data_IF_739807139208
#
_entry.id   IF_739807139208
#
_cell.length_a   1.000
_cell.length_b   1.000
_cell.length_c   1.000
_cell.angle_alpha   90.00
_cell.angle_beta   90.00
_cell.angle_gamma   90.00
#
_symmetry.space_group_name_H-M   'P 1'
#
loop_
_entity.id
_entity.type
_entity.pdbx_description
1 polymer ?
#
# COMPACT_ATOMS: atom_id res chain seq x y z
N UNK A 1 -7.00 7.61 5.46
CA UNK A 1 -6.37 7.61 6.92
C UNK A 1 -6.50 8.07 8.23
N UNK A 2 -6.51 8.00 9.23
CA UNK A 2 -6.86 8.76 10.39
C UNK A 2 -5.67 9.18 11.17
N UNK A 3 -4.33 8.98 10.77
CA UNK A 3 -3.15 9.11 11.31
C UNK A 3 -2.61 10.15 10.39
N UNK A 4 -3.22 10.55 9.89
CA UNK A 4 -2.57 12.05 8.50
C UNK A 4 -2.37 12.85 9.38
N UNK A 5 -3.02 13.34 10.24
CA UNK A 5 -2.82 14.93 11.07
C UNK A 5 -1.63 14.72 11.66
N UNK A 6 -1.69 13.70 12.30
CA UNK A 6 -0.64 13.19 13.41
C UNK A 6 0.83 12.99 13.13
N UNK A 7 1.00 12.01 11.55
CA UNK A 7 1.93 12.08 10.55
C UNK A 7 2.51 13.51 10.57
N UNK A 8 1.51 14.69 9.47
CA UNK A 8 1.80 15.44 9.23
C UNK A 8 2.67 16.35 10.05
N UNK A 9 2.12 16.41 11.40
CA UNK A 9 3.04 16.98 12.59
C UNK A 9 4.50 16.39 12.66
N UNK A 10 4.79 15.22 12.46
CA UNK A 10 5.94 14.90 12.64
C UNK A 10 7.07 14.59 11.10
N UNK A 11 6.53 14.65 10.45
CA UNK A 11 7.05 14.85 8.65
C UNK A 11 7.05 15.99 7.78
N UNK A 12 6.19 16.84 8.28
CA UNK A 12 6.15 18.53 7.71
C UNK A 12 6.15 17.75 6.40
N UNK A 13 6.68 18.71 5.42
CA UNK A 13 6.97 18.98 3.90
C UNK A 13 7.81 17.96 3.29
N UNK A 14 8.65 16.69 4.24
CA UNK A 14 9.67 16.21 4.18
C UNK A 14 8.98 14.80 3.15
N UNK A 15 7.15 15.17 3.58
CA UNK A 15 7.04 13.60 2.44
C UNK A 15 5.30 14.19 1.95
N UNK A 16 4.88 13.53 0.55
CA UNK A 16 4.07 13.87 0.13
C UNK A 16 2.58 13.17 0.98
N UNK A 17 1.95 13.96 1.24
CA UNK A 17 0.72 13.38 1.96
C UNK A 17 -0.76 13.72 1.11
N UNK A 18 -1.30 12.60 0.65
CA UNK A 18 -2.49 12.29 -0.14
C UNK A 18 -4.05 12.18 -0.06
N UNK A 19 -4.47 12.90 -0.08
CA UNK A 19 -6.10 12.90 0.48
C UNK A 19 -6.86 11.13 0.17
N UNK A 20 -6.67 10.59 -1.15
CA UNK A 20 -7.45 8.91 -1.18
C UNK A 20 -5.89 8.30 -1.63
N UNK A 21 -5.74 6.69 -1.36
CA UNK A 21 -4.98 5.94 -0.87
C UNK A 21 -4.53 5.40 -2.59
N UNK A 22 -5.60 5.61 -3.19
CA UNK A 22 -5.04 5.01 -4.77
C UNK A 22 -3.99 6.26 -5.05
N UNK A 23 -3.98 7.33 -4.76
CA UNK A 23 -2.86 8.56 -5.50
C UNK A 23 -1.67 8.08 -4.90
N UNK A 24 -1.87 7.39 -3.84
CA UNK A 24 -0.30 6.78 -2.85
C UNK A 24 0.55 6.27 -3.97
N UNK A 25 -0.15 5.39 -4.53
CA UNK A 25 0.14 4.44 -5.55
C UNK A 25 0.67 5.02 -7.20
N UNK A 26 0.39 6.73 -7.36
CA UNK A 26 0.50 6.94 -8.33
C UNK A 26 1.81 6.98 -9.05
N UNK A 27 2.47 6.04 -10.11
CA UNK A 27 4.05 6.56 -10.33
C UNK A 27 5.31 5.75 -9.58
N UNK A 28 4.20 4.97 -8.44
CA UNK A 28 5.29 3.89 -7.20
C UNK A 28 5.92 3.34 -7.84
N UNK A 29 6.85 2.73 -7.21
CA UNK A 29 7.42 1.41 -7.77
C UNK A 29 7.36 0.50 -6.61
N UNK A 30 6.65 1.05 -5.08
CA UNK A 30 6.51 -0.10 -4.36
C UNK A 30 5.40 0.42 -3.39
N UNK A 31 4.32 -0.28 -2.86
CA UNK A 31 3.54 0.33 -2.41
C UNK A 31 3.25 -0.67 -0.44
N UNK A 32 3.32 0.05 0.21
CA UNK A 32 3.53 -0.02 1.55
C UNK A 32 2.53 -0.34 2.80
N UNK A 33 1.81 -0.97 3.09
CA UNK A 33 0.70 -1.68 3.98
C UNK A 33 1.58 -1.15 5.50
N UNK A 34 1.31 -0.35 5.65
CA UNK A 34 1.99 0.04 7.77
C UNK A 34 0.53 -0.43 8.30
N UNK A 35 -0.50 0.05 8.01
CA UNK A 35 -1.30 -0.17 9.41
C UNK A 35 -2.95 -0.49 8.38
N UNK A 36 -3.34 -1.03 9.46
CA UNK A 36 -4.67 -2.19 8.72
C UNK A 36 -6.35 -1.69 8.81
N UNK A 37 -5.88 -0.07 8.54
CA UNK A 37 -7.64 -0.11 8.82
C UNK A 37 -8.57 -0.59 7.53
N UNK A 38 -9.39 0.06 8.30
CA UNK A 38 -10.51 -0.63 7.24
C UNK A 38 -10.93 -0.90 5.50
N UNK A 39 -10.37 0.70 5.04
CA UNK A 39 -10.51 0.97 4.18
C UNK A 39 -9.27 0.16 2.93
N UNK A 40 -8.11 -0.37 3.50
CA UNK A 40 -6.99 -0.49 3.34
C UNK A 40 -7.31 -2.55 3.24
N UNK A 41 -8.58 -2.73 3.68
CA UNK A 41 -8.97 -4.28 3.87
C UNK A 41 -9.44 -5.37 2.31
N UNK A 42 -9.89 -4.31 1.38
CA UNK A 42 -10.34 -4.84 0.21
C UNK A 42 -10.19 -3.83 -0.68
N UNK A 43 -9.25 -3.27 -1.05
CA UNK A 43 -8.89 -1.93 -2.24
C UNK A 43 -8.82 -2.86 -3.76
N UNK A 44 -9.44 -1.76 -4.73
CA UNK A 44 -9.25 -2.05 -6.26
C UNK A 44 -7.86 -2.55 -6.04
N UNK A 45 -7.34 -3.77 -6.26
CA UNK A 45 -5.87 -3.82 -6.73
C UNK A 45 -5.40 -3.50 -8.37
N UNK A 46 -6.70 -3.84 -9.19
CA UNK A 46 -5.70 -3.59 -10.66
C UNK A 46 -6.02 -1.97 -10.64
N UNK A 47 -6.81 -1.42 -10.36
CA UNK A 47 -6.72 0.07 -10.04
C UNK A 47 -4.90 0.53 -10.06
N UNK A 48 -4.96 0.04 -8.33
CA UNK A 48 -3.31 0.01 -7.65
C UNK A 48 -2.34 -0.58 -8.78
N UNK A 49 -2.50 -1.14 -9.66
CA UNK A 49 -1.39 -2.39 -9.83
C UNK A 49 -1.49 -1.36 -11.75
N UNK A 50 -2.61 -0.62 -12.23
CA UNK A 50 -2.89 0.24 -12.95
C UNK A 50 -1.70 1.30 -13.15
N UNK A 51 -1.68 1.93 -11.38
CA UNK A 51 -1.38 3.27 -11.23
C UNK A 51 0.33 3.35 -10.83
N UNK A 52 0.66 1.83 -10.81
CA UNK A 52 1.98 1.72 -9.88
C UNK A 52 3.05 2.21 -11.52
N UNK A 53 4.30 1.74 -11.18
CA UNK A 53 5.74 2.01 -12.03
C UNK A 53 6.25 0.38 -12.30
N UNK A 54 5.88 -0.35 -10.90
CA UNK A 54 6.37 -1.84 -10.79
C UNK A 54 5.25 -2.23 -9.54
N UNK A 55 4.49 -3.25 -9.96
CA UNK A 55 3.60 -3.96 -8.93
C UNK A 55 3.89 -4.78 -8.03
N UNK A 56 5.32 -3.71 -7.35
CA UNK A 56 5.51 -4.12 -5.80
C UNK A 56 4.76 -3.84 -4.59
N UNK A 57 4.19 -5.25 -3.70
CA UNK A 57 3.38 -4.84 -2.38
C UNK A 57 4.33 -5.29 -1.26
N UNK A 58 4.40 -4.23 -0.58
CA UNK A 58 4.51 -5.14 1.07
C UNK A 58 3.77 -4.54 2.33
N UNK A 59 3.27 -6.05 2.37
CA UNK A 59 2.27 -6.11 3.86
C UNK A 59 2.44 -6.11 5.12
N UNK A 60 2.79 -5.22 6.12
CA UNK A 60 3.01 -4.99 7.00
C UNK A 60 1.93 -5.85 8.08
N UNK A 61 1.28 -5.70 7.61
CA UNK A 61 -0.08 -6.65 8.72
C UNK A 61 -0.82 -7.32 8.52
N UNK A 62 -0.36 -8.49 7.30
CA UNK A 62 -0.51 -9.36 6.64
C UNK A 62 -2.11 -9.66 6.37
N UNK A 63 -2.40 -8.72 6.40
CA UNK A 63 -4.43 -8.34 6.14
C UNK A 63 -4.50 -8.70 4.62
N UNK A 64 -3.80 -8.81 3.35
CA UNK A 64 -3.71 -8.92 2.29
C UNK A 64 -3.89 -10.95 1.73
N UNK A 65 -4.61 -11.20 0.78
CA UNK A 65 -4.10 -12.68 0.50
C UNK A 65 -3.33 -12.87 -0.49
N UNK A 66 -1.66 -13.29 0.36
CA UNK A 66 -0.99 -13.15 -0.79
C UNK A 66 -0.77 -13.80 -2.15
N UNK A 67 -1.26 -15.64 -2.13
CA UNK A 67 -1.62 -16.06 -3.14
C UNK A 67 -2.64 -15.13 -4.50
N UNK A 68 -3.71 -14.35 -3.90
CA UNK A 68 -4.66 -13.73 -5.26
C UNK A 68 -3.77 -12.51 -5.73
N UNK A 69 -2.99 -12.13 -4.67
CA UNK A 69 -1.88 -10.67 -5.71
C UNK A 69 -0.76 -11.08 -6.30
N UNK A 70 -0.25 -12.23 -5.62
CA UNK A 70 0.59 -13.08 -6.66
C UNK A 70 -0.04 -13.50 -8.23
N UNK A 71 -1.10 -13.92 -8.40
CA UNK A 71 -2.09 -14.44 -9.11
C UNK A 71 -1.89 -13.14 -9.98
N UNK A 72 -2.35 -11.85 -9.75
CA UNK A 72 -2.55 -10.61 -9.84
C UNK A 72 -1.58 -10.58 -10.80
N UNK A 73 -0.43 -10.88 -10.29
CA UNK A 73 1.01 -10.64 -10.96
C UNK A 73 1.64 -9.07 -10.22
N UNK A 74 1.22 -9.16 -8.93
CA UNK A 74 1.75 -8.62 -8.09
C UNK A 74 3.48 -9.27 -7.26
N UNK A 75 4.35 -8.96 -7.13
CA UNK A 75 5.66 -8.82 -6.57
C UNK A 75 5.06 -8.93 -4.40
N UNK A 76 4.79 -9.69 -4.61
CA UNK A 76 4.16 -9.44 -2.53
C UNK A 76 5.06 -10.04 -2.15
N UNK A 77 5.27 -8.96 -0.62
CA UNK A 77 6.27 -9.09 0.17
C UNK A 77 5.20 -9.14 1.54
N UNK A 78 4.96 -10.43 2.82
CA UNK A 78 4.35 -10.49 3.81
C UNK A 78 5.55 -10.69 5.08
N UNK A 79 5.19 -9.90 6.11
CA UNK A 79 5.92 -10.58 7.21
C UNK A 79 5.79 -11.33 7.66
N UNK A 80 7.18 -12.01 8.16
CA UNK A 80 7.17 -13.79 8.29
C UNK A 80 6.65 -14.53 7.44
N UNK A 81 6.22 -14.51 6.29
CA UNK A 81 5.65 -15.05 5.19
C UNK A 81 6.54 -15.89 4.12
N UNK A 82 7.80 -16.12 4.47
CA UNK A 82 8.76 -16.92 3.49
C UNK A 82 8.66 -15.96 2.23
N UNK A 83 9.86 -16.33 1.85
CA UNK A 83 9.91 -15.63 0.44
C UNK A 83 9.45 -16.79 -0.57
#
# INVERSE_FOLDING_TARGET
PVAMENARRVFGDRVSFVQNPYLAAEGADALFLVTEWNEFRQPDFARIKGAMRQPILFDGRNIWNARKLRDLGFTYYGVGRGA
#
